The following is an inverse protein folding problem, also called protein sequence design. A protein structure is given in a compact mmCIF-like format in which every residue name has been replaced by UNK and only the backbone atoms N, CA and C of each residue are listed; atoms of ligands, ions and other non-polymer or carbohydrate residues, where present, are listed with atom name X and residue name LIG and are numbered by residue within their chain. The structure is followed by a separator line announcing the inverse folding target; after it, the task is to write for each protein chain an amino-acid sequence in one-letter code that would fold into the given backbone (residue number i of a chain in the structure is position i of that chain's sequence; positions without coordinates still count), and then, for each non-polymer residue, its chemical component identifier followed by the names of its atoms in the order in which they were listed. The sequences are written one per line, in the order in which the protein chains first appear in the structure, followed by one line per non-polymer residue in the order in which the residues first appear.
data_IF_793733952615
#
_entry.id   IF_793733952615
#
_cell.length_a   1.000
_cell.length_b   1.000
_cell.length_c   1.000
_cell.angle_alpha   90.00
_cell.angle_beta   90.00
_cell.angle_gamma   90.00
#
_symmetry.space_group_name_H-M   'P 1'
#
loop_
_entity.id
_entity.type
_entity.pdbx_description
1 polymer ?
#
# COMPACT_ATOMS: atom_id res chain seq x y z
N UNK A 1 8.19 23.52 15.93
CA UNK A 1 9.38 22.27 15.21
C UNK A 1 8.90 21.08 15.10
N UNK A 2 8.73 20.26 14.28
CA UNK A 2 8.70 18.91 13.91
C UNK A 2 10.61 18.14 14.74
N UNK A 3 9.93 16.96 15.32
CA UNK A 3 10.85 16.56 16.28
C UNK A 3 11.99 15.88 14.87
N UNK A 4 12.80 15.49 14.99
CA UNK A 4 14.01 14.77 14.59
C UNK A 4 14.16 12.78 14.10
N UNK A 5 14.03 12.70 13.02
CA UNK A 5 13.66 11.37 12.86
C UNK A 5 14.14 10.41 13.73
N UNK A 6 15.80 10.62 14.40
CA UNK A 6 16.63 10.06 15.51
C UNK A 6 15.76 9.80 16.67
N UNK A 7 15.39 10.97 17.01
CA UNK A 7 14.71 11.32 18.62
C UNK A 7 13.61 10.09 18.03
N UNK A 8 12.83 10.72 17.20
CA UNK A 8 12.18 9.12 17.25
C UNK A 8 11.83 8.16 17.46
N UNK A 9 12.79 7.05 16.96
CA UNK A 9 13.78 6.15 16.68
C UNK A 9 14.17 5.97 18.15
N UNK A 10 14.57 6.65 18.91
CA UNK A 10 15.23 6.24 20.09
C UNK A 10 14.53 5.86 21.03
N UNK A 11 13.24 6.89 20.64
CA UNK A 11 11.69 6.80 21.64
C UNK A 11 10.86 5.67 21.63
N UNK A 12 11.38 5.54 20.38
CA UNK A 12 10.51 3.88 19.78
C UNK A 12 11.00 2.97 18.74
N UNK A 13 12.02 2.50 19.53
CA UNK A 13 13.45 1.65 18.70
C UNK A 13 12.52 0.08 17.88
N UNK A 14 13.38 -0.45 16.94
CA UNK A 14 12.76 -1.48 16.47
C UNK A 14 12.82 -2.62 17.21
N UNK A 15 12.29 -3.36 17.46
CA UNK A 15 12.36 -4.56 18.10
C UNK A 15 12.99 -5.75 17.48
N UNK A 16 13.59 -6.91 17.90
CA UNK A 16 14.24 -7.68 16.91
C UNK A 16 12.79 -8.96 16.36
N UNK A 17 11.61 -8.59 17.20
CA UNK A 17 10.88 -9.31 16.56
C UNK A 17 10.19 -8.92 15.32
N UNK A 18 9.99 -7.14 15.32
CA UNK A 18 9.61 -6.43 14.38
C UNK A 18 10.42 -6.63 13.33
N UNK A 19 11.52 -6.37 13.81
CA UNK A 19 12.94 -6.61 12.39
C UNK A 19 12.62 -7.61 11.73
N UNK A 20 12.34 -8.98 12.43
CA UNK A 20 12.08 -10.36 11.94
C UNK A 20 11.06 -9.82 10.89
N UNK A 21 9.84 -9.69 11.42
CA UNK A 21 8.52 -9.52 10.52
C UNK A 21 9.23 -8.82 9.54
N UNK A 22 9.13 -7.37 9.63
CA UNK A 22 10.07 -6.70 8.47
C UNK A 22 10.79 -7.71 7.02
N UNK A 23 11.83 -7.45 7.80
CA UNK A 23 12.86 -7.92 7.27
C UNK A 23 12.07 -9.57 5.99
N UNK A 24 11.48 -10.50 6.85
CA UNK A 24 11.38 -11.51 6.11
C UNK A 24 9.90 -11.39 4.95
N UNK A 25 9.27 -10.48 5.15
CA UNK A 25 7.77 -9.98 4.67
C UNK A 25 8.31 -9.32 3.51
N UNK A 26 9.66 -8.32 3.32
CA UNK A 26 10.17 -7.44 1.94
C UNK A 26 10.62 -8.94 1.17
N UNK A 27 11.37 -9.99 2.06
CA UNK A 27 12.21 -10.40 1.18
C UNK A 27 10.97 -11.58 0.31
N UNK A 28 9.68 -11.83 0.96
CA UNK A 28 8.94 -12.93 0.14
C UNK A 28 8.59 -11.72 -0.37
N UNK A 29 8.05 -10.53 -0.58
CA UNK A 29 7.47 -9.82 -1.57
C UNK A 29 8.76 -9.84 -2.85
N UNK A 30 9.91 -9.59 -2.88
CA UNK A 30 10.45 -9.38 -3.54
C UNK A 30 10.98 -10.63 -4.44
N UNK A 31 10.65 -11.87 -3.64
CA UNK A 31 10.47 -13.25 -4.50
C UNK A 31 9.76 -13.23 -5.30
N UNK A 32 7.98 -12.79 -4.99
CA UNK A 32 7.06 -12.90 -5.92
C UNK A 32 7.82 -11.75 -7.13
N UNK A 33 8.13 -10.72 -6.83
CA UNK A 33 8.37 -10.24 -7.57
C UNK A 33 9.42 -10.60 -8.59
N UNK A 34 10.13 -11.36 -8.30
CA UNK A 34 11.01 -11.66 -8.89
C UNK A 34 10.51 -13.42 -9.93
N UNK A 35 9.31 -13.49 -9.40
CA UNK A 35 8.56 -14.61 -9.67
C UNK A 35 9.08 -16.15 -9.70
N UNK A 36 10.04 -16.01 -8.36
CA UNK A 36 10.46 -17.50 -7.56
C UNK A 36 9.29 -17.84 -6.50
N UNK A 37 8.73 -17.26 -5.84
CA UNK A 37 7.57 -17.35 -5.02
C UNK A 37 6.06 -17.34 -6.13
N UNK A 38 5.30 -18.49 -6.03
CA UNK A 38 4.20 -18.35 -7.08
C UNK A 38 2.79 -17.83 -5.95
N UNK A 39 2.85 -17.64 -4.91
CA UNK A 39 2.07 -17.00 -4.21
C UNK A 39 1.68 -15.43 -4.84
N UNK A 40 0.40 -15.29 -4.49
CA UNK A 40 -0.24 -13.77 -4.79
C UNK A 40 0.08 -12.57 -3.48
N UNK A 41 0.32 -11.65 -3.51
CA UNK A 41 0.87 -10.81 -2.98
C UNK A 41 -0.47 -9.86 -2.95
N UNK A 42 -1.24 -9.90 -2.03
CA UNK A 42 -2.65 -9.25 -1.47
C UNK A 42 -2.38 -8.21 -0.11
N UNK A 43 -2.22 -6.64 -0.99
CA UNK A 43 -2.21 -5.72 -0.12
C UNK A 43 -3.71 -5.33 0.52
N UNK A 44 -4.20 -5.60 1.62
CA UNK A 44 -5.60 -5.36 2.47
C UNK A 44 -5.73 -4.24 3.49
N UNK A 45 -6.68 -4.04 3.81
CA UNK A 45 -7.06 -3.19 4.64
C UNK A 45 -7.18 -1.88 5.15
N UNK A 46 -7.69 -0.85 5.98
CA UNK A 46 -8.33 0.10 5.58
C UNK A 46 -8.00 1.47 4.63
N UNK A 47 -8.97 2.02 3.77
CA UNK A 47 -8.31 3.42 3.33
C UNK A 47 -7.53 3.82 3.62
N UNK A 48 -7.42 4.41 5.00
CA UNK A 48 -6.75 5.12 5.92
C UNK A 48 -6.91 4.72 7.06
N UNK A 49 -5.87 5.02 7.79
CA UNK A 49 -5.80 5.10 9.05
C UNK A 49 -5.98 6.69 10.23
N UNK A 50 -7.33 6.13 10.76
CA UNK A 50 -7.70 7.47 11.91
C UNK A 50 -8.06 6.68 13.27
N UNK A 51 -8.12 5.29 13.37
CA UNK A 51 -8.17 5.08 14.80
C UNK A 51 -7.25 4.02 14.90
N UNK A 52 -6.01 4.14 15.44
CA UNK A 52 -4.66 2.87 16.01
C UNK A 52 -5.34 1.58 16.54
N UNK A 53 -6.06 2.01 17.33
CA UNK A 53 -7.10 0.75 17.99
C UNK A 53 -8.04 -0.22 17.03
N UNK A 54 -8.70 0.55 16.70
CA UNK A 54 -9.68 -0.17 15.26
C UNK A 54 -8.52 -0.93 14.17
N UNK A 55 -7.24 0.09 13.91
CA UNK A 55 -6.04 -0.97 13.07
C UNK A 55 -5.48 -2.04 13.99
N UNK A 56 -5.64 -2.23 15.52
CA UNK A 56 -4.69 -3.90 16.24
C UNK A 56 -5.75 -4.12 15.87
N UNK A 57 -6.91 -4.59 15.76
CA UNK A 57 -8.10 -5.21 16.46
C UNK A 57 -8.38 -5.72 14.84
N UNK A 58 -8.24 -5.07 13.52
CA UNK A 58 -8.50 -5.34 12.24
C UNK A 58 -6.58 -6.45 12.16
N UNK A 59 -5.84 -5.93 12.34
CA UNK A 59 -4.48 -6.86 11.99
C UNK A 59 -5.07 -8.07 12.96
N UNK A 60 -5.40 -8.14 14.41
CA UNK A 60 -5.55 -9.21 15.22
C UNK A 60 -6.91 -10.46 14.29
N UNK A 61 -7.44 -9.72 13.73
CA UNK A 61 -8.42 -10.62 13.18
C UNK A 61 -7.50 -10.72 11.18
N UNK A 62 -7.11 -10.39 10.78
CA UNK A 62 -6.10 -10.86 9.83
C UNK A 62 -5.06 -11.64 10.16
N UNK A 63 -4.45 -11.86 11.02
CA UNK A 63 -3.45 -12.14 11.64
C UNK A 63 -4.00 -14.08 11.28
N UNK A 64 -5.01 -14.60 11.56
CA UNK A 64 -5.45 -16.62 11.51
C UNK A 64 -5.52 -16.03 9.72
N UNK A 65 -6.17 -15.41 9.08
CA UNK A 65 -6.40 -15.62 7.94
C UNK A 65 -4.55 -15.80 6.98
N UNK A 66 -4.30 -14.72 7.52
CA UNK A 66 -2.54 -15.05 6.82
C UNK A 66 -1.93 -16.12 7.07
N UNK A 67 -2.63 -17.17 8.59
CA UNK A 67 -1.50 -18.41 8.22
C UNK A 67 -2.34 -19.18 7.85
N UNK A 68 -3.30 -19.00 7.87
CA UNK A 68 -5.15 -19.94 7.31
C UNK A 68 -4.54 -20.38 5.52
N UNK A 69 -3.58 -18.97 5.14
CA UNK A 69 -3.72 -18.97 3.52
C UNK A 69 -1.87 -18.77 2.97
N UNK A 70 -1.79 -18.85 4.06
CA UNK A 70 0.11 -18.77 3.79
C UNK A 70 0.62 -19.18 2.73
N UNK A 71 0.44 -20.44 2.01
CA UNK A 71 0.60 -21.27 1.06
C UNK A 71 0.16 -20.37 -0.15
N UNK A 72 -0.69 -19.68 -0.21
CA UNK A 72 -0.98 -19.09 -1.83
C UNK A 72 -1.49 -18.37 -1.76
N UNK A 73 -1.29 -16.94 -0.74
CA UNK A 73 -0.94 -15.56 -0.54
C UNK A 73 -0.30 -14.87 0.66
N UNK A 74 0.54 -14.17 -0.20
CA UNK A 74 1.47 -13.53 0.99
C UNK A 74 0.64 -11.85 1.37
N UNK A 75 -0.02 -12.17 2.62
CA UNK A 75 -0.45 -10.44 2.58
C UNK A 75 0.14 -9.80 3.60
N UNK A 76 0.16 -8.61 3.30
CA UNK A 76 0.61 -7.41 4.07
C UNK A 76 -0.97 -6.49 4.51
N UNK A 77 -0.67 -6.00 5.35
CA UNK A 77 -1.79 -4.51 5.61
C UNK A 77 -1.57 -3.84 5.28
N UNK A 78 -2.92 -2.98 5.03
CA UNK A 78 -3.05 -1.77 4.57
C UNK A 78 -2.87 -1.02 4.96
N UNK A 79 -1.54 -0.04 5.62
CA UNK A 79 -1.75 1.22 7.04
C UNK A 79 -1.38 2.60 6.28
N UNK A 80 -2.45 3.20 5.41
CA UNK A 80 -2.47 4.36 5.11
C UNK A 80 -2.70 5.73 5.87
N UNK A 81 -1.55 6.30 6.96
CA UNK A 81 -1.80 7.48 7.31
C UNK A 81 -1.83 8.51 6.79
N UNK A 82 -1.37 9.02 5.50
CA UNK A 82 -1.91 10.34 5.07
C UNK A 82 -2.24 9.98 3.62
N UNK A 83 -3.38 11.22 3.40
CA UNK A 83 -4.37 11.17 2.25
C UNK A 83 -4.41 12.15 1.26
N UNK A 84 -3.71 11.54 -0.04
CA UNK A 84 -4.27 12.99 -0.78
C UNK A 84 -5.40 13.75 -1.01
N UNK A 85 -5.62 14.83 -1.49
CA UNK A 85 -7.10 16.02 -1.16
C UNK A 85 -6.63 17.06 -2.34
N UNK A 86 -8.00 16.26 -3.48
CA UNK A 86 -8.04 17.42 -4.54
C UNK A 86 -8.45 18.78 -4.10
N UNK A 87 -9.02 18.31 -3.28
CA UNK A 87 -9.64 20.19 -2.42
C UNK A 87 -9.01 20.53 -0.83
N UNK A 88 -10.28 20.15 0.06
CA UNK A 88 -10.22 20.23 1.22
C UNK A 88 -10.46 19.29 2.04
N UNK A 89 -10.19 18.59 3.36
CA UNK A 89 -10.81 17.50 3.94
C UNK A 89 -9.21 16.89 4.72
N UNK A 90 -9.62 16.32 5.35
CA UNK A 90 -8.42 15.63 6.72
C UNK A 90 -7.36 15.12 5.99
N UNK A 91 -6.35 15.28 6.51
CA UNK A 91 -5.25 14.54 5.39
C UNK A 91 -4.46 13.63 5.83
N UNK A 92 -5.36 12.99 7.33
CA UNK A 92 -4.17 11.77 7.60
C UNK A 92 -4.13 11.59 9.04
N UNK A 93 -3.44 10.39 9.60
CA UNK A 93 -3.63 10.57 11.26
C UNK A 93 -2.23 11.40 11.15
N UNK A 94 -1.21 11.49 10.58
CA UNK A 94 0.26 12.27 10.83
C UNK A 94 -0.11 13.52 10.85
N UNK A 95 -1.01 13.71 9.80
CA UNK A 95 -0.91 15.53 10.05
C UNK A 95 -2.12 16.17 11.04
N UNK A 96 -3.39 15.24 11.35
CA UNK A 96 -4.10 15.72 12.26
C UNK A 96 -4.68 14.32 13.04
N UNK A 97 -3.79 13.66 14.20
CA UNK A 97 -4.07 12.45 14.86
C UNK A 97 -5.31 12.99 15.80
N UNK A 98 -5.82 13.95 16.09
CA UNK A 98 -7.46 14.59 16.90
C UNK A 98 -8.25 14.34 16.28
N UNK A 99 -8.02 14.68 14.95
CA UNK A 99 -9.54 14.63 14.03
C UNK A 99 -9.94 16.19 14.35
N UNK A 100 -9.59 17.07 15.77
CA UNK A 100 -10.04 18.10 15.94
C UNK A 100 -9.28 19.63 14.84
N UNK A 101 -8.47 19.60 14.17
CA UNK A 101 -7.50 20.66 13.66
C UNK A 101 -6.37 21.45 14.32
N UNK A 102 -6.54 20.22 15.34
CA UNK A 102 -5.08 21.13 16.31
C UNK A 102 -3.43 20.78 15.09
N UNK A 103 -3.59 19.69 14.01
CA UNK A 103 -2.23 19.68 13.39
C UNK A 103 -0.78 19.55 14.66
N UNK A 104 -1.55 18.45 15.46
CA UNK A 104 -0.29 18.17 15.91
C UNK A 104 0.34 16.86 15.81
N UNK A 105 1.49 17.57 14.35
CA UNK A 105 2.13 16.72 13.33
C UNK A 105 2.69 15.99 13.93
N UNK A 106 3.71 15.77 15.40
CA UNK A 106 4.57 15.57 16.11
C UNK A 106 3.63 14.07 17.00
N UNK A 107 2.66 14.35 17.82
CA UNK A 107 1.99 13.23 18.05
C UNK A 107 1.32 12.50 17.05
N UNK A 108 1.05 13.08 16.16
CA UNK A 108 0.72 12.11 14.19
C UNK A 108 1.85 11.18 14.34
N UNK A 109 3.22 11.73 14.53
CA UNK A 109 4.38 10.61 14.06
C UNK A 109 4.80 9.63 14.43
N UNK A 110 4.81 9.83 16.01
CA UNK A 110 4.37 8.78 17.53
C UNK A 110 3.35 8.02 17.00
N UNK A 111 2.26 8.33 16.87
CA UNK A 111 1.04 7.21 16.75
C UNK A 111 1.36 6.53 15.66
N UNK A 112 1.84 6.66 13.98
CA UNK A 112 1.98 6.35 12.54
C UNK A 112 3.70 5.09 13.12
N UNK A 113 4.25 5.40 13.92
CA UNK A 113 5.58 4.99 14.14
C UNK A 113 5.17 3.66 15.45
N UNK A 114 4.22 4.21 16.30
CA UNK A 114 3.79 3.17 17.17
C UNK A 114 3.04 1.84 17.19
N UNK A 115 2.42 2.74 16.34
CA UNK A 115 1.14 1.47 15.67
C UNK A 115 1.67 0.24 14.23
N UNK A 116 2.91 1.22 13.58
CA UNK A 116 3.63 -0.12 12.72
C UNK A 116 4.43 -1.07 13.63
N UNK A 117 5.17 -0.39 15.04
CA UNK A 117 5.99 -1.40 15.73
C UNK A 117 4.73 -2.30 16.36
N UNK A 118 3.45 -2.38 17.08
CA UNK A 118 2.60 -2.96 16.96
C UNK A 118 2.23 -4.53 16.13
N UNK A 119 2.22 -3.74 15.40
CA UNK A 119 1.30 -4.69 13.97
C UNK A 119 2.79 -5.69 13.43
N UNK A 120 4.37 -4.92 13.41
CA UNK A 120 5.02 -5.65 13.21
C UNK A 120 5.61 -6.89 14.37
N UNK A 121 5.67 -6.70 15.81
CA UNK A 121 5.86 -7.11 16.78
C UNK A 121 4.22 -8.44 16.61
N UNK A 122 3.31 -8.09 16.48
CA UNK A 122 2.14 -8.93 16.20
C UNK A 122 2.30 -10.19 14.72
N UNK A 123 3.66 -10.05 14.27
CA UNK A 123 3.73 -10.65 12.91
C UNK A 123 2.76 -9.93 11.39
N UNK A 124 2.55 -8.81 11.89
CA UNK A 124 1.95 -8.44 10.71
C UNK A 124 2.51 -7.07 9.82
N UNK A 125 3.05 -7.72 8.41
CA UNK A 125 3.60 -6.69 7.60
C UNK A 125 2.47 -5.71 7.45
N UNK A 126 3.53 -4.79 7.47
CA UNK A 126 2.73 -3.24 7.11
C UNK A 126 2.85 -3.01 5.19
N UNK A 127 2.08 -2.54 4.41
CA UNK A 127 2.57 -1.50 3.56
C UNK A 127 1.82 -0.20 3.51
N UNK A 128 2.38 1.17 3.06
CA UNK A 128 1.41 2.47 3.05
C UNK A 128 2.04 3.16 1.69
N UNK A 129 1.00 4.29 1.63
CA UNK A 129 1.26 5.14 0.47
C UNK A 129 2.43 6.26 0.83
N UNK A 130 3.53 6.87 0.47
CA UNK A 130 4.62 7.10 0.35
C UNK A 130 3.68 8.81 -0.05
N UNK A 131 3.41 9.33 0.51
CA UNK A 131 2.71 10.58 0.02
C UNK A 131 3.31 11.69 0.37
N UNK A 132 3.91 12.24 1.56
CA UNK A 132 5.06 13.31 2.04
C UNK A 132 6.28 12.70 1.65
N UNK A 133 7.30 13.77 1.45
CA UNK A 133 8.95 12.71 1.27
C UNK A 133 9.16 13.10 2.65
N UNK A 134 9.07 13.27 3.68
CA UNK A 134 9.63 14.00 4.71
C UNK A 134 9.29 12.78 5.94
N UNK A 135 7.94 12.17 5.74
CA UNK A 135 7.68 11.57 6.73
C UNK A 135 7.97 9.93 6.95
N UNK A 136 8.50 9.40 5.63
CA UNK A 136 9.07 8.02 5.53
C UNK A 136 10.66 8.06 6.34
N UNK A 137 11.08 9.16 6.77
CA UNK A 137 12.20 9.03 7.42
C UNK A 137 11.84 8.79 9.06
N UNK A 138 10.72 8.62 9.58
CA UNK A 138 10.22 8.06 10.69
C UNK A 138 10.02 6.80 11.14
N UNK A 139 9.81 6.18 9.61
CA UNK A 139 8.80 4.87 10.20
C UNK A 139 9.60 4.24 8.66
N UNK A 140 10.16 3.73 8.01
CA UNK A 140 9.95 3.57 6.59
C UNK A 140 11.06 1.91 7.13
N UNK A 141 11.99 2.22 8.01
CA UNK A 141 11.85 0.88 8.89
C UNK A 141 11.18 0.10 9.41
N UNK A 142 9.91 0.03 9.11
CA UNK A 142 8.52 -0.73 9.48
C UNK A 142 8.02 -0.68 9.05
N UNK A 143 8.30 -0.34 7.66
CA UNK A 143 7.42 -0.39 6.58
C UNK A 143 7.74 -1.74 5.02
N UNK A 144 7.08 -2.47 4.92
CA UNK A 144 7.45 -3.92 4.20
C UNK A 144 7.49 -3.66 2.82
N UNK A 145 6.00 -2.82 2.31
CA UNK A 145 5.64 -2.51 0.84
C UNK A 145 5.11 -0.91 0.60
N UNK A 146 5.64 -0.29 0.04
CA UNK A 146 5.12 1.17 -0.69
C UNK A 146 4.43 1.18 -1.44
N UNK A 147 3.51 1.88 -2.09
CA UNK A 147 2.79 2.52 -2.76
C UNK A 147 3.04 4.54 -3.06
N UNK A 148 2.84 4.32 -4.80
CA UNK A 148 2.91 5.91 -5.36
C UNK A 148 1.85 6.08 -5.38
N UNK A 149 0.88 6.97 -5.34
CA UNK A 149 -0.74 6.94 -5.78
C UNK A 149 -0.49 7.75 -7.34
N UNK A 150 -1.95 8.01 -7.56
CA UNK A 150 -1.95 8.14 -9.04
C UNK A 150 -1.47 9.86 -9.11
N UNK A 151 -1.31 10.73 -8.19
CA UNK A 151 -1.59 12.08 -8.26
C UNK A 151 -0.20 12.49 -8.01
N UNK A 152 0.62 11.53 -7.62
CA UNK A 152 1.96 11.20 -7.36
C UNK A 152 2.94 10.61 -8.05
N UNK A 153 2.93 9.82 -8.89
CA UNK A 153 3.60 8.81 -10.00
C UNK A 153 3.94 9.79 -11.15
N UNK A 154 3.58 11.12 -11.10
CA UNK A 154 4.37 11.77 -12.47
C UNK A 154 5.23 13.00 -11.29
N UNK A 155 5.47 13.00 -10.30
CA UNK A 155 6.25 13.08 -9.38
C UNK A 155 7.84 12.96 -9.33
N UNK A 156 8.31 13.93 -10.41
CA UNK A 156 10.31 13.80 -9.80
C UNK A 156 11.05 13.28 -7.95
N UNK A 157 10.71 14.04 -7.22
CA UNK A 157 10.96 14.08 -6.28
C UNK A 157 10.32 12.83 -5.33
N UNK A 158 9.22 11.86 -5.39
CA UNK A 158 8.63 10.51 -5.92
C UNK A 158 9.44 9.68 -5.82
N UNK A 159 9.65 9.65 -7.10
CA UNK A 159 10.65 8.87 -7.66
C UNK A 159 12.16 8.66 -7.11
N UNK A 160 12.72 10.01 -6.78
CA UNK A 160 13.69 10.23 -6.00
C UNK A 160 13.98 9.54 -5.15
N UNK A 161 12.39 9.75 -4.19
CA UNK A 161 12.53 9.24 -2.87
C UNK A 161 12.57 7.45 -2.89
N UNK A 162 11.43 6.80 -3.85
CA UNK A 162 11.47 5.50 -4.17
C UNK A 162 13.32 4.53 -4.66
N UNK A 163 13.51 6.12 -5.59
CA UNK A 163 15.49 4.88 -5.77
C UNK A 163 16.17 4.72 -4.50
N UNK A 164 15.96 5.61 -3.41
CA UNK A 164 16.48 5.04 -2.09
C UNK A 164 16.14 4.16 -0.79
N UNK A 165 14.72 3.92 -1.23
CA UNK A 165 13.67 2.71 -0.46
C UNK A 165 14.32 1.04 -0.93
N UNK A 166 14.33 0.31 0.45
CA UNK A 166 14.97 -0.68 1.26
C UNK A 166 13.43 -1.39 0.76
N UNK A 167 12.31 -1.00 0.21
CA UNK A 167 11.37 -1.79 0.38
C UNK A 167 10.83 -2.08 -1.80
N UNK A 168 9.74 -3.08 -1.64
CA UNK A 168 9.12 -3.33 -2.91
C UNK A 168 8.09 -1.76 -2.82
N UNK A 169 8.12 -1.22 -4.23
CA UNK A 169 7.03 -0.17 -4.21
C UNK A 169 6.40 -0.37 -5.61
N UNK A 170 5.23 -0.11 -5.20
CA UNK A 170 4.01 0.22 -6.71
C UNK A 170 3.96 0.78 -7.08
N UNK A 171 3.80 1.53 -8.24
CA UNK A 171 3.64 3.12 -8.99
C UNK A 171 2.15 2.67 -9.53
N UNK A 172 0.95 3.26 -8.76
CA UNK A 172 -0.63 3.49 -9.60
C UNK A 172 -0.04 3.96 -10.83
N UNK A 173 -0.76 4.01 -11.57
CA UNK A 173 -1.22 4.25 -13.05
C UNK A 173 -2.37 6.38 -12.98
N UNK A 174 -1.93 6.80 -13.51
CA UNK A 174 -2.16 8.03 -13.72
C UNK A 174 -4.08 8.10 -13.46
N UNK A 175 -4.34 9.51 -12.77
CA UNK A 175 -5.75 9.51 -12.45
C UNK A 175 -6.43 9.45 -14.18
N UNK A 176 -6.14 9.91 -15.26
CA UNK A 176 -6.73 9.29 -16.41
C UNK A 176 -7.20 7.85 -17.00
N UNK A 177 -6.37 7.16 -16.77
CA UNK A 177 -6.00 5.88 -16.62
C UNK A 177 -4.84 5.53 -17.19
N UNK A 178 -3.60 6.46 -17.63
CA UNK A 178 -2.48 6.40 -17.86
C UNK A 178 -1.62 5.75 -17.69
N UNK A 179 -1.45 4.64 -18.41
CA UNK A 179 -0.50 3.35 -17.94
C UNK A 179 1.21 3.47 -17.82
N UNK A 180 1.63 4.54 -19.19
CA UNK A 180 2.95 4.66 -19.38
C UNK A 180 3.33 5.95 -18.48
N UNK A 181 2.72 6.64 -17.56
CA UNK A 181 3.28 7.51 -16.76
C UNK A 181 3.91 6.50 -15.38
N UNK A 182 3.14 5.36 -15.39
CA UNK A 182 4.29 4.34 -14.01
C UNK A 182 4.94 3.90 -14.47
N UNK A 183 5.38 3.28 -15.91
CA UNK A 183 6.00 2.66 -16.74
C UNK A 183 7.41 3.67 -16.61
N UNK A 184 7.04 5.00 -16.65
CA UNK A 184 8.14 6.04 -16.80
C UNK A 184 8.69 6.09 -15.02
N UNK A 185 8.18 5.92 -14.25
CA UNK A 185 7.91 5.97 -12.84
C UNK A 185 8.74 5.26 -11.68
N UNK A 186 8.31 3.58 -12.77
CA UNK A 186 9.70 2.89 -12.47
C UNK A 186 11.17 2.85 -13.01
N UNK A 187 11.17 2.95 -14.67
CA UNK A 187 12.02 3.51 -15.30
C UNK A 187 12.94 4.25 -14.33
N UNK A 188 12.51 5.56 -13.82
CA UNK A 188 13.16 6.64 -13.16
C UNK A 188 13.38 5.79 -11.98
N UNK A 189 12.51 5.44 -10.81
CA UNK A 189 13.18 4.98 -10.03
C UNK A 189 13.82 3.77 -9.86
N UNK A 190 14.11 2.92 -10.91
CA UNK A 190 15.25 2.12 -10.82
C UNK A 190 16.59 2.46 -10.80
N UNK A 191 17.43 3.71 -11.11
CA UNK A 191 18.04 4.30 -11.31
C UNK A 191 18.84 4.97 -10.11
N UNK A 192 20.12 5.24 -10.51
CA UNK A 192 20.61 6.33 -9.15
C UNK A 192 19.91 7.84 -9.52
N UNK A 193 20.05 8.61 -8.50
CA UNK A 193 19.63 10.03 -8.25
C UNK A 193 20.43 9.99 -7.03
N UNK A 194 20.86 11.83 -6.84
CA UNK A 194 21.54 12.78 -6.56
C UNK A 194 20.12 13.79 -6.10
N UNK A 195 19.93 13.65 -5.03
CA UNK A 195 18.65 15.41 -4.51
C UNK A 195 19.05 15.45 -3.23
N UNK A 196 17.94 16.35 -2.83
CA UNK A 196 18.24 16.92 -1.77
C UNK A 196 16.79 16.31 -0.63
N UNK A 197 17.44 16.10 0.98
CA UNK A 197 16.24 15.20 1.61
C UNK A 197 16.80 15.33 2.93
N UNK A 198 16.07 14.85 3.78
CA UNK A 198 15.89 15.23 5.18
C UNK A 198 16.84 14.18 5.87
N UNK A 199 18.16 14.39 6.61
CA UNK A 199 18.49 13.07 7.41
C UNK A 199 17.87 13.21 8.87
N UNK A 200 18.12 11.83 9.56
CA UNK A 200 17.42 11.40 10.53
C UNK A 200 17.83 12.39 11.47
N UNK A 201 19.04 13.37 11.39
CA UNK A 201 18.79 14.10 12.50
C UNK A 201 18.44 15.41 12.27
N UNK A 202 17.36 15.21 11.48
CA UNK A 202 16.30 16.22 11.10
C UNK A 202 16.94 17.62 9.82
N UNK A 203 18.58 17.45 9.39
CA UNK A 203 18.83 18.18 8.84
C UNK A 203 19.05 18.00 7.36
N UNK A 204 18.66 19.07 6.87
CA UNK A 204 19.25 18.94 5.07
C UNK A 204 20.56 18.64 4.63
N UNK A 205 20.48 17.02 3.34
CA UNK A 205 21.59 16.88 3.07
C UNK A 205 21.38 16.62 1.67
N UNK A 206 22.38 16.12 0.80
CA UNK A 206 22.87 15.71 -0.64
C UNK A 206 22.62 14.22 -0.03
N UNK A 207 21.55 13.62 -1.21
CA UNK A 207 21.77 11.88 -1.18
C UNK A 207 21.66 11.72 -2.60
N UNK A 208 22.58 10.42 -2.42
CA UNK A 208 22.86 9.76 -3.94
C UNK A 208 22.38 8.63 -3.18
N UNK A 209 21.34 8.35 -4.53
CA UNK A 209 21.00 6.45 -4.09
C UNK A 209 21.17 5.63 -5.64
N UNK A 210 21.08 4.53 -4.97
CA UNK A 210 21.76 3.43 -6.03
C UNK A 210 20.63 2.93 -7.25
N UNK A 211 19.35 3.28 -7.19
CA UNK A 211 17.98 2.75 -7.97
C UNK A 211 17.42 1.70 -6.99
N UNK A 212 16.23 1.83 -6.88
CA UNK A 212 14.97 0.51 -6.09
C UNK A 212 14.74 -0.41 -7.39
N UNK A 213 15.37 -1.55 -7.88
CA UNK A 213 14.89 -2.43 -8.80
C UNK A 213 13.58 -3.19 -8.63
N UNK A 214 13.03 -2.74 -7.34
CA UNK A 214 11.64 -3.85 -7.01
C UNK A 214 10.67 -3.05 -6.37
N UNK A 215 10.48 -2.27 -8.26
CA UNK A 215 9.39 -1.84 -8.42
C UNK A 215 8.23 -2.62 -9.61
N UNK A 216 6.82 -2.19 -9.24
CA UNK A 216 6.23 -3.00 -10.18
C UNK A 216 4.87 -1.95 -10.90
N UNK A 217 3.90 -2.40 -11.19
CA UNK A 217 3.15 -1.31 -11.81
C UNK A 217 1.53 -1.60 -11.03
N UNK A 218 0.74 -0.46 -10.09
CA UNK A 218 -0.47 -0.86 -9.57
C UNK A 218 -1.84 -0.30 -11.09
N UNK A 219 -2.36 -1.34 -11.37
CA UNK A 219 -3.98 -0.76 -12.31
C UNK A 219 -4.78 -0.67 -11.13
N UNK A 220 -5.55 1.48 -11.34
CA UNK A 220 -5.96 1.53 -10.45
C UNK A 220 -7.60 2.03 -11.22
N UNK A 221 -7.59 1.68 -12.38
CA UNK A 221 -8.61 2.67 -13.19
C UNK A 221 -8.42 3.79 -13.62
N UNK A 222 -9.22 4.18 -14.53
CA UNK A 222 -8.83 5.39 -15.16
C UNK A 222 -10.13 6.73 -15.22
N UNK A 223 -10.36 7.49 -15.57
CA UNK A 223 -11.51 8.86 -15.20
C UNK A 223 -12.68 7.95 -16.19
N UNK A 224 -12.33 7.53 -17.05
CA UNK A 224 -13.34 6.77 -17.93
C UNK A 224 -13.93 5.54 -18.14
N UNK A 225 -13.14 4.39 -17.70
CA UNK A 225 -12.96 3.02 -17.79
C UNK A 225 -11.85 2.65 -16.68
N UNK A 226 -12.24 1.04 -16.59
CA UNK A 226 -11.47 0.23 -15.58
C UNK A 226 -10.49 -0.08 -16.45
N UNK A 227 -9.45 -1.01 -15.24
CA UNK A 227 -8.54 -1.31 -16.20
C UNK A 227 -7.69 -2.99 -15.41
N UNK A 228 -8.75 -3.63 -15.24
CA UNK A 228 -8.50 -4.51 -14.30
C UNK A 228 -8.55 -6.21 -15.50
N UNK A 229 -9.02 -5.59 -16.48
CA UNK A 229 -9.68 -7.18 -17.33
C UNK A 229 -8.69 -7.94 -18.02
N UNK A 230 -8.43 -8.83 -18.29
CA UNK A 230 -7.56 -9.54 -18.85
C UNK A 230 -7.04 -9.02 -20.84
N UNK A 231 -7.41 -8.19 -21.10
CA UNK A 231 -7.45 -6.83 -22.08
C UNK A 231 -6.61 -5.90 -21.90
N UNK A 232 -6.85 -5.49 -21.00
CA UNK A 232 -6.21 -4.46 -20.16
C UNK A 232 -5.05 -5.16 -19.51
N UNK A 233 -4.75 -6.05 -18.61
CA UNK A 233 -3.68 -6.55 -18.23
C UNK A 233 -2.90 -7.19 -19.14
N UNK A 234 -3.17 -7.28 -20.79
CA UNK A 234 -2.62 -7.96 -21.68
C UNK A 234 -2.02 -6.91 -22.38
N UNK A 235 -2.39 -5.62 -22.27
CA UNK A 235 -1.98 -4.11 -23.37
C UNK A 235 -0.85 -3.73 -22.47
N UNK A 236 -1.25 -4.15 -20.73
CA UNK A 236 -0.17 -3.04 -19.55
C UNK A 236 0.90 -4.34 -19.92
N UNK A 237 0.74 -5.53 -20.45
CA UNK A 237 2.04 -6.16 -20.40
C UNK A 237 3.07 -5.89 -21.36
N UNK A 238 2.44 -6.13 -22.20
CA UNK A 238 2.68 -5.49 -23.60
C UNK A 238 3.70 -4.64 -23.73
N UNK A 239 2.99 -3.19 -22.77
CA UNK A 239 3.69 -2.02 -22.79
C UNK A 239 5.10 -2.01 -21.69
N UNK A 240 4.99 -2.53 -20.79
CA UNK A 240 5.56 -3.06 -19.81
C UNK A 240 7.59 -3.63 -20.65
N UNK A 241 6.63 -5.27 -21.33
CA UNK A 241 8.32 -5.69 -22.00
C UNK A 241 8.63 -4.64 -23.20
N UNK A 242 7.88 -3.93 -23.57
CA UNK A 242 8.35 -2.76 -24.67
C UNK A 242 9.36 -1.78 -24.33
N UNK A 243 9.31 -1.52 -22.88
CA UNK A 243 10.12 -0.70 -22.31
C UNK A 243 11.16 -1.57 -21.20
N UNK A 244 11.32 -2.90 -21.52
CA UNK A 244 12.40 -3.41 -21.13
C UNK A 244 12.01 -4.24 -19.65
N UNK A 245 10.86 -3.84 -19.23
CA UNK A 245 10.66 -4.31 -17.64
C UNK A 245 9.80 -5.70 -17.64
N UNK A 246 10.07 -6.16 -16.76
CA UNK A 246 9.38 -7.59 -16.45
C UNK A 246 7.72 -7.00 -16.12
N UNK A 247 6.89 -7.78 -16.80
CA UNK A 247 5.43 -7.62 -16.61
C UNK A 247 4.97 -8.24 -15.41
N UNK A 248 5.20 -7.05 -14.39
CA UNK A 248 4.57 -7.13 -12.96
C UNK A 248 3.57 -6.09 -12.58
N UNK A 249 2.84 -6.76 -12.37
CA UNK A 249 1.25 -6.06 -12.64
C UNK A 249 0.43 -6.25 -11.10
N UNK A 250 0.18 -5.46 -10.17
CA UNK A 250 -1.42 -4.88 -8.99
C UNK A 250 -1.84 -4.90 -9.58
N UNK A 251 -3.42 -5.47 -8.89
CA UNK A 251 -4.60 -4.80 -9.55
C UNK A 251 -5.36 -3.83 -8.09
N UNK A 252 -5.53 -2.68 -8.44
CA UNK A 252 -6.48 -2.28 -7.27
C UNK A 252 -7.79 -2.79 -7.52
N UNK A 253 -8.40 -3.51 -6.54
CA UNK A 253 -10.04 -3.64 -6.97
C UNK A 253 -10.79 -2.63 -6.57
N UNK A 254 -10.21 -1.69 -5.91
CA UNK A 254 -11.05 -0.38 -5.30
C UNK A 254 -10.51 0.89 -6.60
N UNK A 255 -11.21 2.00 -5.89
CA UNK A 255 -10.95 3.41 -6.95
C UNK A 255 -11.71 3.15 -8.07
N UNK A 256 -11.25 3.58 -9.25
CA UNK A 256 -11.92 3.39 -10.66
C UNK A 256 -12.42 1.97 -11.09
N UNK A 257 -11.56 0.99 -10.72
CA UNK A 257 -11.61 -0.13 -10.86
C UNK A 257 -12.85 -1.06 -10.25
N UNK A 258 -13.53 -0.03 -9.15
CA UNK A 258 -15.06 -0.40 -8.39
C UNK A 258 -15.64 0.74 -9.08
N UNK A 259 -15.37 1.85 -9.72
CA UNK A 259 -16.45 2.87 -9.93
C UNK A 259 -16.14 3.83 -8.46
N UNK A 260 -15.59 3.34 -8.24
CA UNK A 260 -16.06 4.01 -6.55
C UNK A 260 -16.99 3.75 -5.73
N UNK A 261 -17.52 2.26 -6.20
CA UNK A 261 -18.38 1.37 -5.04
C UNK A 261 -17.86 0.40 -4.63
N UNK A 262 -17.60 0.34 -3.58
CA UNK A 262 -17.04 -0.30 -2.71
C UNK A 262 -17.36 -1.65 -2.75
N UNK A 263 -18.64 -1.72 -2.64
CA UNK A 263 -19.53 -3.30 -2.96
C UNK A 263 -18.96 -4.08 -4.59
N UNK A 264 -18.55 -3.10 -5.37
CA UNK A 264 -18.09 -4.29 -6.85
C UNK A 264 -16.32 -4.68 -6.56
N UNK A 265 -15.88 -3.93 -5.32
CA UNK A 265 -14.60 -4.81 -5.27
C UNK A 265 -14.37 -6.49 -5.57
N UNK A 266 -15.29 -7.28 -4.25
CA UNK A 266 -15.79 -7.96 -4.76
C UNK A 266 -16.02 -9.07 -6.41
N UNK A 267 -16.39 -8.30 -7.53
CA UNK A 267 -16.56 -8.31 -8.47
C UNK A 267 -15.31 -8.61 -9.55
N UNK A 268 -14.31 -7.65 -8.89
CA UNK A 268 -13.25 -7.08 -9.69
C UNK A 268 -12.18 -8.20 -9.46
N UNK A 269 -12.08 -8.75 -7.72
CA UNK A 269 -11.41 -9.57 -7.45
C UNK A 269 -11.57 -11.11 -7.99
N UNK A 270 -13.00 -11.19 -7.99
CA UNK A 270 -13.52 -12.55 -8.94
C UNK A 270 -12.90 -12.68 -10.28
N UNK A 271 -12.64 -11.48 -10.92
CA UNK A 271 -12.75 -11.43 -12.17
C UNK A 271 -11.13 -11.27 -12.41
N UNK A 272 -10.43 -10.99 -11.34
CA UNK A 272 -8.99 -11.22 -11.29
C UNK A 272 -8.89 -12.90 -10.76
N UNK A 273 -9.31 -13.76 -9.81
CA UNK A 273 -9.52 -14.98 -9.66
C UNK A 273 -9.59 -15.69 -10.97
N UNK A 274 -10.27 -15.55 -11.70
CA UNK A 274 -10.57 -16.15 -13.27
C UNK A 274 -9.55 -15.62 -13.96
N UNK A 275 -8.41 -14.68 -14.27
CA UNK A 275 -7.58 -14.70 -15.12
C UNK A 275 -6.47 -15.32 -14.43
N UNK A 276 -6.33 -15.06 -13.01
CA UNK A 276 -5.52 -16.81 -12.38
C UNK A 276 -5.37 -17.96 -12.63
N UNK A 277 -6.81 -18.27 -12.39
CA UNK A 277 -7.21 -19.54 -12.82
C UNK A 277 -6.89 -20.39 -14.25
N UNK A 278 -7.22 -19.02 -15.15
CA UNK A 278 -6.53 -18.93 -16.38
C UNK A 278 -5.40 -19.36 -17.31
N UNK A 279 -4.47 -18.97 -16.03
CA UNK A 279 -2.65 -19.08 -16.14
C UNK A 279 -2.03 -17.80 -16.33
N UNK A 280 -2.76 -16.58 -16.25
CA UNK A 280 -2.27 -15.43 -16.47
C UNK A 280 -1.24 -14.94 -15.20
N UNK A 281 0.15 -15.33 -15.41
CA UNK A 281 1.11 -15.14 -14.60
C UNK A 281 1.86 -13.79 -14.10
N UNK A 282 1.28 -12.58 -15.40
CA UNK A 282 1.92 -10.99 -15.53
C UNK A 282 0.83 -10.70 -13.68
N UNK A 283 0.17 -10.81 -13.29
CA UNK A 283 -0.72 -10.75 -12.14
C UNK A 283 -0.17 -11.04 -10.52
N UNK A 284 1.04 -10.27 -10.25
CA UNK A 284 1.80 -10.45 -9.43
C UNK A 284 0.74 -9.99 -7.63
N UNK A 285 0.16 -8.88 -7.46
CA UNK A 285 -1.13 -9.52 -6.54
C UNK A 285 -1.92 -8.31 -6.87
N UNK A 286 -3.02 -7.71 -5.80
CA UNK A 286 -4.11 -7.29 -5.82
C UNK A 286 -4.01 -6.31 -4.46
N UNK A 287 -5.19 -5.31 -4.73
CA UNK A 287 -5.24 -4.40 -3.73
C UNK A 287 -6.32 -4.18 -3.25
N UNK A 288 -7.02 -4.24 -1.79
CA UNK A 288 -8.37 -4.60 -1.37
C UNK A 288 -8.77 -3.28 -0.12
N UNK A 289 -9.44 -2.19 -0.05
CA UNK A 289 -9.85 -1.61 0.64
C UNK A 289 -11.02 -2.35 1.67
N UNK A 290 -10.63 -2.50 2.88
CA UNK A 290 -11.10 -3.52 3.64
C UNK A 290 -10.92 -2.95 4.94
N UNK A 291 -12.29 -2.65 5.72
CA UNK A 291 -11.98 -2.50 7.09
C UNK A 291 -13.06 -3.29 8.12
N UNK A 292 -13.08 -3.06 10.13
CA UNK A 292 -14.18 -4.34 10.49
C UNK A 292 -15.07 -3.88 10.08
N UNK A 293 -16.34 -2.48 9.48
CA UNK A 293 -17.20 -2.54 9.13
C UNK A 293 -17.70 -1.79 7.91
N UNK A 294 -18.33 -2.31 7.00
CA UNK A 294 -18.44 -1.91 5.55
C UNK A 294 -18.91 -0.23 5.51
N UNK A 295 -18.15 0.23 4.50
CA UNK A 295 -18.72 1.60 4.15
C UNK A 295 -17.82 3.33 4.70
N UNK A 296 -18.56 3.55 4.73
CA UNK A 296 -17.44 4.91 4.77
C UNK A 296 -18.58 6.06 6.03
N UNK A 297 -17.82 6.69 6.82
CA UNK A 297 -18.66 7.80 7.13
C UNK A 297 -18.18 9.13 7.20
N UNK A 298 -18.36 10.25 7.55
CA UNK A 298 -18.50 12.04 7.79
C UNK A 298 -17.65 12.35 9.14
N UNK A 299 -16.66 12.90 9.07
CA UNK A 299 -16.78 13.57 10.64
C UNK A 299 -17.37 14.69 10.37
N UNK A 300 -18.29 14.85 11.44
CA UNK A 300 -19.20 15.65 12.00
C UNK A 300 -19.46 16.12 13.30
N UNK A 301 -19.59 17.41 13.37
CA UNK A 301 -19.38 18.65 15.14
C UNK A 301 -19.72 17.22 15.49
N UNK A 302 -20.05 17.15 16.98
CA UNK A 302 -20.75 16.49 17.94
C UNK A 302 -21.67 15.18 17.68
N UNK A 303 -21.18 14.52 16.34
CA UNK A 303 -21.93 13.03 16.17
C UNK A 303 -20.40 12.19 16.71
N UNK A 304 -20.29 10.92 17.56
CA UNK A 304 -20.15 10.18 17.19
C UNK A 304 -19.45 9.69 15.99
N UNK A 305 -18.07 9.07 16.23
CA UNK A 305 -17.89 8.15 14.60
C UNK A 305 -18.25 6.39 14.99
N UNK A 306 -18.32 5.57 14.30
CA UNK A 306 -18.88 4.66 13.94
C UNK A 306 -17.69 3.76 14.47
N UNK A 307 -17.86 2.76 15.07
CA UNK A 307 -15.87 2.32 15.61
C UNK A 307 -15.52 1.43 14.41
N UNK A 308 -14.11 1.08 13.59
CA UNK A 308 -13.97 0.67 12.65
C UNK A 308 -14.21 0.88 11.28
N UNK A 309 -15.17 2.12 10.97
CA UNK A 309 -15.40 2.22 9.67
C UNK A 309 -14.17 3.56 8.80
N UNK A 310 -14.62 3.52 8.00
CA UNK A 310 -13.40 4.58 7.23
C UNK A 310 -14.02 6.06 7.38
N UNK A 311 -13.20 7.18 7.55
CA UNK A 311 -13.43 8.45 7.79
C UNK A 311 -13.16 9.23 6.30
N UNK A 312 -12.74 7.69 5.45
CA UNK A 312 -12.26 8.48 3.97
C UNK A 312 -12.97 7.58 2.90
N UNK A 313 -12.15 6.87 1.86
CA UNK A 313 -12.97 6.17 0.35
C UNK A 313 -13.85 4.74 1.24
N UNK A 314 -14.91 4.65 1.01
CA UNK A 314 -15.62 3.24 1.50
C UNK A 314 -15.37 1.87 1.10
N UNK A 315 -15.19 1.32 2.34
CA UNK A 315 -14.59 0.24 2.14
C UNK A 315 -15.30 -1.23 2.57
N UNK A 316 -14.85 -2.43 1.56
CA UNK A 316 -15.72 -3.67 2.64
C UNK A 316 -15.86 -3.97 3.74
N UNK A 317 -16.54 -4.92 4.42
CA UNK A 317 -16.17 -5.39 5.79
C UNK A 317 -15.85 -6.44 5.58
N UNK A 318 -15.00 -6.81 7.06
CA UNK A 318 -14.62 -8.17 7.37
C UNK A 318 -14.87 -9.35 6.79
N UNK A 319 -16.55 -9.56 7.05
CA UNK A 319 -16.89 -10.83 6.82
C UNK A 319 -16.40 -11.19 5.29
N UNK A 320 -16.86 -10.19 4.56
CA UNK A 320 -16.62 -9.76 2.28
C UNK A 320 -14.94 -9.95 2.60
N UNK A 321 -14.41 -9.56 3.16
CA UNK A 321 -13.22 -9.40 3.00
C UNK A 321 -12.21 -11.13 3.27
N UNK A 322 -12.82 -11.63 3.76
CA UNK A 322 -12.50 -13.46 4.39
C UNK A 322 -12.76 -14.31 3.07
N UNK A 323 -13.83 -13.64 3.04
CA UNK A 323 -14.61 -14.43 1.59
C UNK A 323 -13.72 -14.32 -0.04
N UNK A 324 -13.00 -12.83 0.08
CA UNK A 324 -12.32 -12.83 -1.49
C UNK A 324 -11.13 -13.31 -1.22
N UNK A 325 -10.36 -13.22 0.09
CA UNK A 325 -9.12 -13.60 -0.20
C UNK A 325 -9.17 -14.85 -0.03
N UNK A 326 -10.08 -15.84 0.55
CA UNK A 326 -9.98 -17.30 0.16
C UNK A 326 -10.65 -17.75 -1.26
N UNK A 327 -11.16 -17.18 -1.77
CA UNK A 327 -11.44 -17.23 -3.03
C UNK A 327 -10.09 -16.89 -4.11
N UNK A 328 -9.57 -15.77 -3.90
CA UNK A 328 -8.24 -15.77 -4.37
C UNK A 328 -6.80 -16.58 -4.36
N UNK A 329 -7.21 -17.27 -2.61
CA UNK A 329 -6.38 -18.39 -2.53
C UNK A 329 -6.60 -19.48 -3.35
N UNK A 330 -8.04 -19.59 -3.40
CA UNK A 330 -8.48 -20.87 -4.32
C UNK A 330 -8.27 -21.30 -5.84
N UNK A 331 -8.20 -19.40 -6.10
CA UNK A 331 -7.63 -19.56 -7.76
C UNK A 331 -6.15 -19.87 -7.76
N UNK A 332 -5.31 -19.02 -6.98
CA UNK A 332 -3.89 -19.46 -6.78
C UNK A 332 -3.99 -20.69 -6.98
N UNK A 333 -3.77 -21.78 -5.60
CA UNK A 333 -4.11 -23.10 -6.13
C UNK A 333 -4.30 -23.83 -6.92
N UNK A 334 -5.65 -23.42 -7.70
CA UNK A 334 -6.04 -24.04 -8.83
C UNK A 334 -5.09 -24.17 -10.21
N UNK A 335 -4.38 -22.68 -10.19
CA UNK A 335 -3.21 -22.46 -10.73
C UNK A 335 -1.91 -22.87 -11.34
N UNK A 336 -1.83 -23.87 -9.92
CA UNK A 336 -0.52 -24.52 -9.53
C UNK A 336 -0.49 -26.11 -9.98
N UNK A 337 -1.91 -26.60 -10.50
CA UNK A 337 -2.34 -27.86 -10.54
C UNK A 337 -2.66 -28.06 -12.14
#
# INVERSE_FOLDING_TARGET
MVLPPGFLDEELPISEAASSTVFNARHQVSEILAARDPRLLVIVGPCSIHDPKAAREYAAKLKPAMAELADSLCIVMRVYFEKPRTTIGWKGLINDPHLDQSYKINDGLRLARHLLLDLAEMGVPAGTEFLDIISPQYFVDLVTWGAIGARTTESQVHRQLVSGLSCPVGFKNGTSGNVQIAIDAILSAGHEHTFLGGTKNGQTAIFATTGNPECHIILRGGRSSTNYDAASVDATGRQMEKAGLAARIMIDCSHANSSKDYTRQALVARDIAGQIRAGDRRIIGVMIESNLVAGAQKLAKGKPLVYGQSLTDACIGWPETVDILRELAAAVRSARL
#
